data_IF_077726740912
#
_entry.id   IF_077726740912
#
_cell.length_a   1.000
_cell.length_b   1.000
_cell.length_c   1.000
_cell.angle_alpha   90.00
_cell.angle_beta   90.00
_cell.angle_gamma   90.00
#
_symmetry.space_group_name_H-M   'P 1'
#
loop_
_entity.id
_entity.type
_entity.pdbx_description
1 polymer ?
#
# COMPACT_ATOMS: atom_id res chain seq x y z
N UNK A 1 11.46 -28.54 -38.25
CA UNK A 1 12.40 -27.56 -37.55
C UNK A 1 12.23 -26.18 -37.52
N UNK A 2 12.86 -25.32 -38.94
CA UNK A 2 12.69 -23.70 -39.76
C UNK A 2 11.44 -23.19 -39.00
N UNK A 3 10.36 -23.85 -39.33
CA UNK A 3 8.67 -23.14 -39.24
C UNK A 3 8.37 -22.82 -38.18
N UNK A 4 9.20 -23.61 -36.96
CA UNK A 4 9.03 -23.82 -35.43
C UNK A 4 9.58 -22.86 -35.08
N UNK A 5 10.91 -22.73 -35.00
CA UNK A 5 11.33 -21.37 -34.87
C UNK A 5 11.05 -20.65 -34.99
N UNK A 6 10.39 -19.80 -36.47
CA UNK A 6 9.93 -18.65 -36.80
C UNK A 6 8.55 -18.29 -35.89
N UNK A 7 7.78 -19.44 -35.80
CA UNK A 7 6.76 -19.42 -34.93
C UNK A 7 6.99 -18.53 -33.57
N UNK A 8 7.96 -19.70 -33.27
CA UNK A 8 8.35 -19.39 -31.84
C UNK A 8 9.01 -17.70 -31.47
N UNK A 9 10.24 -17.60 -32.32
CA UNK A 9 10.45 -16.64 -32.59
C UNK A 9 9.61 -15.14 -32.37
N UNK A 10 8.62 -15.39 -33.32
CA UNK A 10 7.41 -13.93 -33.39
C UNK A 10 6.42 -14.39 -32.21
N UNK A 11 6.45 -14.97 -31.72
CA UNK A 11 5.62 -15.17 -29.76
C UNK A 11 6.58 -14.65 -28.85
N UNK A 12 7.70 -15.10 -28.93
CA UNK A 12 8.75 -14.00 -28.04
C UNK A 12 8.91 -12.84 -28.31
N UNK A 13 8.58 -12.26 -29.69
CA UNK A 13 8.93 -10.87 -29.83
C UNK A 13 7.37 -10.23 -29.30
N UNK A 14 6.50 -10.75 -29.32
CA UNK A 14 4.86 -10.51 -29.34
C UNK A 14 5.06 -10.44 -27.81
N UNK A 15 5.44 -11.51 -26.95
CA UNK A 15 5.16 -11.37 -25.65
C UNK A 15 6.31 -9.65 -25.24
N UNK A 16 7.20 -9.64 -25.61
CA UNK A 16 8.41 -8.64 -25.60
C UNK A 16 7.71 -7.41 -25.24
N UNK A 17 6.94 -7.62 -26.87
CA UNK A 17 5.92 -6.04 -26.66
C UNK A 17 5.17 -5.60 -26.41
N UNK A 18 4.08 -6.81 -25.96
CA UNK A 18 2.87 -6.90 -24.94
C UNK A 18 3.60 -6.56 -23.65
N UNK A 19 4.60 -6.89 -22.90
CA UNK A 19 5.18 -6.48 -21.76
C UNK A 19 5.61 -4.84 -21.89
N UNK A 20 6.51 -4.62 -22.82
CA UNK A 20 6.60 -3.22 -22.80
C UNK A 20 5.65 -2.41 -22.98
N UNK A 21 4.33 -2.59 -23.82
CA UNK A 21 3.29 -1.61 -23.88
C UNK A 21 2.80 -1.59 -22.60
N UNK A 22 2.99 -2.98 -22.07
CA UNK A 22 2.13 -2.87 -20.59
C UNK A 22 2.97 -2.12 -19.51
N UNK A 23 3.80 -1.94 -19.66
CA UNK A 23 4.92 -1.02 -18.91
C UNK A 23 4.81 0.71 -18.88
N UNK A 24 4.48 0.70 -20.48
CA UNK A 24 4.40 2.30 -20.69
C UNK A 24 2.84 2.64 -19.82
N UNK A 25 1.86 1.69 -19.76
CA UNK A 25 0.77 1.87 -19.42
C UNK A 25 1.02 1.68 -18.31
N UNK A 26 1.90 0.90 -17.23
CA UNK A 26 1.70 1.34 -15.88
C UNK A 26 2.44 2.42 -15.82
N UNK A 27 3.47 2.80 -16.52
CA UNK A 27 4.35 4.34 -16.45
C UNK A 27 3.62 5.04 -16.52
N UNK A 28 2.54 5.55 -17.19
CA UNK A 28 1.43 6.46 -17.59
C UNK A 28 0.68 6.67 -16.13
N UNK A 29 1.00 5.42 -15.28
CA UNK A 29 -0.25 5.81 -14.05
C UNK A 29 0.49 7.11 -13.27
N UNK A 30 -0.41 8.66 -13.27
CA UNK A 30 0.24 9.89 -13.28
C UNK A 30 0.12 9.71 -11.58
N UNK A 31 0.79 10.37 -10.91
CA UNK A 31 0.70 11.08 -10.13
C UNK A 31 -0.52 11.68 -9.30
N UNK A 32 -1.48 11.88 -8.95
CA UNK A 32 -2.89 12.33 -8.72
C UNK A 32 -3.01 12.05 -6.91
N UNK A 33 -3.62 13.37 -6.79
CA UNK A 33 -4.06 13.36 -5.39
C UNK A 33 -5.50 13.23 -5.30
N UNK A 34 -6.56 12.68 -4.52
CA UNK A 34 -8.01 12.80 -5.08
C UNK A 34 -8.07 12.80 -3.51
N UNK A 35 -9.48 14.12 -3.76
CA UNK A 35 -9.78 14.38 -2.11
C UNK A 35 -11.55 13.61 -1.97
N UNK A 36 -11.93 13.27 -1.29
CA UNK A 36 -13.48 13.62 -0.41
C UNK A 36 -13.44 14.31 0.26
N UNK A 37 -14.71 14.85 0.78
CA UNK A 37 -15.22 15.96 1.72
C UNK A 37 -14.42 17.29 2.17
N UNK A 38 -13.17 17.60 1.24
CA UNK A 38 -12.32 18.60 1.23
C UNK A 38 -12.46 20.02 2.00
N UNK A 39 -13.69 20.23 1.70
CA UNK A 39 -14.47 21.54 1.55
C UNK A 39 -14.84 21.79 3.03
N UNK A 40 -15.01 21.21 3.76
CA UNK A 40 -15.52 20.91 5.36
C UNK A 40 -14.80 20.08 6.32
N UNK A 41 -13.88 20.05 6.80
CA UNK A 41 -13.00 19.40 7.83
C UNK A 41 -13.89 19.19 9.14
N UNK A 42 -14.86 18.40 9.23
CA UNK A 42 -15.35 18.67 10.99
C UNK A 42 -14.98 17.15 11.45
N UNK A 43 -14.17 16.39 10.99
CA UNK A 43 -13.56 14.78 11.08
C UNK A 43 -12.22 15.21 10.77
N UNK A 44 -11.75 13.69 11.88
CA UNK A 44 -10.26 13.10 11.29
C UNK A 44 -9.72 13.18 9.83
N UNK A 45 -8.78 13.11 9.47
CA UNK A 45 -8.00 12.98 8.07
C UNK A 45 -7.90 11.76 7.77
N UNK A 46 -8.34 11.16 6.85
CA UNK A 46 -7.77 9.45 6.69
C UNK A 46 -6.94 9.74 5.52
N UNK A 47 -5.18 9.57 5.55
CA UNK A 47 -5.01 9.67 4.14
C UNK A 47 -4.71 7.72 3.85
N UNK A 48 -4.85 7.63 2.22
CA UNK A 48 -4.84 6.01 1.99
C UNK A 48 -3.58 6.00 0.32
N UNK A 49 -3.34 5.50 0.54
CA UNK A 49 -2.29 4.97 -0.29
C UNK A 49 -2.14 3.32 -1.04
N UNK A 50 -1.99 3.01 -2.21
CA UNK A 50 -1.71 1.70 -3.05
C UNK A 50 -0.38 1.19 -2.51
N UNK A 51 -0.32 0.02 -3.21
CA UNK A 51 0.90 -0.97 -3.14
C UNK A 51 1.63 -1.12 -4.35
N UNK A 52 2.12 -1.72 -4.96
CA UNK A 52 3.12 -2.15 -6.40
C UNK A 52 1.44 -2.22 -7.60
N UNK A 53 1.58 -1.64 -8.32
CA UNK A 53 0.63 -1.39 -9.66
C UNK A 53 -0.46 -1.19 -9.18
N UNK A 54 -0.51 -0.30 -7.92
CA UNK A 54 -1.89 0.11 -8.03
C UNK A 54 -2.34 1.16 -8.68
N UNK A 55 -3.68 1.41 -8.45
CA UNK A 55 -4.80 2.31 -9.32
C UNK A 55 -5.32 3.01 -8.63
N UNK A 56 -6.11 4.69 -9.21
CA UNK A 56 -6.59 5.49 -8.62
C UNK A 56 -8.39 4.82 -8.39
N UNK A 57 -8.62 3.10 -8.65
CA UNK A 57 -9.98 2.62 -8.38
C UNK A 57 -9.56 2.05 -6.98
N UNK A 58 -8.37 1.28 -6.82
CA UNK A 58 -8.34 0.31 -5.65
C UNK A 58 -8.46 0.60 -4.38
N UNK A 59 -8.31 1.51 -3.66
CA UNK A 59 -8.85 1.49 -2.34
C UNK A 59 -10.14 2.52 -2.30
N UNK A 60 -11.37 2.56 -3.98
CA UNK A 60 -12.38 3.13 -4.14
C UNK A 60 -13.39 3.13 -2.94
N UNK A 61 -13.67 1.79 -2.52
CA UNK A 61 -14.73 1.54 -1.93
C UNK A 61 -14.42 1.82 -0.40
N UNK A 62 -13.37 1.62 -0.05
CA UNK A 62 -12.67 2.16 1.37
C UNK A 62 -12.81 3.71 1.69
N UNK A 63 -12.07 4.49 0.37
CA UNK A 63 -12.21 5.84 0.66
C UNK A 63 -13.65 6.35 0.74
N UNK A 64 -14.74 5.86 -0.26
CA UNK A 64 -16.04 6.30 -0.44
C UNK A 64 -16.92 5.75 0.89
N UNK A 65 -16.84 4.64 1.79
CA UNK A 65 -17.29 4.76 3.26
C UNK A 65 -16.68 5.13 3.96
N UNK A 66 -15.45 5.55 3.87
CA UNK A 66 -15.03 6.69 5.01
C UNK A 66 -15.72 8.03 4.60
N UNK A 67 -15.45 8.12 3.69
CA UNK A 67 -15.97 9.59 3.14
C UNK A 67 -17.47 9.60 3.72
N UNK A 68 -18.70 8.71 2.90
CA UNK A 68 -20.18 8.65 3.69
C UNK A 68 -19.90 9.14 5.26
N UNK A 69 -19.46 8.40 6.04
CA UNK A 69 -19.14 8.42 7.71
C UNK A 69 -18.85 9.93 7.86
N UNK A 70 -18.50 11.30 6.62
CA UNK A 70 -17.53 12.27 7.21
C UNK A 70 -16.36 12.58 7.57
N UNK A 71 -15.21 11.67 7.06
CA UNK A 71 -14.05 11.72 7.39
C UNK A 71 -14.09 12.82 6.07
N UNK A 72 -12.41 13.29 6.31
CA UNK A 72 -12.00 14.13 4.99
C UNK A 72 -10.90 12.65 4.57
N UNK A 73 -10.75 12.49 3.40
CA UNK A 73 -10.33 11.47 2.95
C UNK A 73 -9.12 11.74 1.49
N UNK A 74 -7.88 11.73 1.72
CA UNK A 74 -6.76 11.75 1.08
C UNK A 74 -6.36 10.96 -0.09
N UNK A 75 -6.47 10.44 -1.32
CA UNK A 75 -5.88 9.27 -1.91
C UNK A 75 -4.81 9.48 -2.63
N UNK A 76 -3.99 9.52 -2.05
CA UNK A 76 -2.49 9.23 -2.74
C UNK A 76 -2.16 8.40 -3.75
N UNK A 77 -2.30 8.82 -5.18
CA UNK A 77 -2.24 7.81 -6.35
C UNK A 77 -0.47 8.49 -6.33
N UNK A 78 0.28 7.35 -7.04
CA UNK A 78 1.60 7.39 -7.60
C UNK A 78 2.88 6.58 -7.85
N UNK A 79 3.14 6.74 -9.03
CA UNK A 79 3.82 6.32 -10.29
C UNK A 79 4.69 4.85 -9.02
N UNK A 80 4.46 3.47 -9.33
CA UNK A 80 4.76 2.79 -8.29
C UNK A 80 5.82 1.29 -8.20
N UNK A 81 6.08 1.74 -9.51
CA UNK A 81 7.33 0.68 -9.93
C UNK A 81 8.64 1.54 -10.54
N UNK A 82 8.59 3.49 -10.51
CA UNK A 82 9.55 3.52 -10.69
C UNK A 82 11.44 3.79 -10.14
N UNK A 83 10.60 4.23 -8.63
CA UNK A 83 11.48 4.38 -7.75
C UNK A 83 11.43 3.61 -6.74
N UNK A 84 12.71 3.43 -5.23
CA UNK A 84 12.44 2.22 -4.75
C UNK A 84 11.54 3.18 -3.15
N UNK A 85 12.03 2.41 -2.45
CA UNK A 85 10.46 2.90 -1.10
C UNK A 85 11.25 3.79 -0.72
N UNK A 86 12.13 4.23 -0.50
CA UNK A 86 12.44 5.47 -0.12
C UNK A 86 11.96 6.86 -0.59
N UNK A 87 12.68 6.78 -2.13
CA UNK A 87 12.56 7.99 -3.27
C UNK A 87 11.04 7.93 -3.41
N UNK A 88 10.12 7.10 -3.40
CA UNK A 88 8.66 6.94 -3.64
C UNK A 88 8.26 7.46 -2.23
N UNK A 89 8.72 7.15 -1.46
CA UNK A 89 8.13 7.96 0.04
C UNK A 89 8.73 9.58 0.21
N UNK A 90 9.96 10.04 -0.05
CA UNK A 90 10.33 11.42 -0.26
C UNK A 90 9.54 12.18 -1.40
N UNK A 91 9.60 11.61 -2.54
CA UNK A 91 8.89 12.39 -3.58
C UNK A 91 7.62 12.49 -3.56
N UNK A 92 6.86 11.28 -3.10
CA UNK A 92 5.15 11.76 -3.23
C UNK A 92 4.45 11.42 -2.22
N UNK A 93 5.30 10.80 -1.21
CA UNK A 93 4.09 10.58 -0.13
C UNK A 93 4.39 11.47 0.93
N UNK A 94 5.76 11.68 1.61
CA UNK A 94 5.77 13.21 2.27
C UNK A 94 5.30 13.83 1.94
N UNK A 95 5.50 14.61 0.89
CA UNK A 95 5.30 15.79 0.71
C UNK A 95 3.34 16.37 0.74
N UNK A 96 2.53 15.44 0.65
CA UNK A 96 1.30 15.23 0.70
C UNK A 96 0.67 15.28 2.28
N UNK A 97 1.37 14.35 3.24
CA UNK A 97 0.87 14.07 4.45
C UNK A 97 1.54 15.32 4.86
N UNK A 98 2.87 16.35 4.62
CA UNK A 98 3.14 17.60 5.26
C UNK A 98 2.25 18.16 5.02
N UNK A 99 1.52 18.69 3.40
CA UNK A 99 0.49 19.25 3.45
C UNK A 99 -0.93 18.93 3.93
N UNK A 100 -1.07 18.11 4.75
CA UNK A 100 -2.14 17.77 5.44
C UNK A 100 -1.90 18.01 6.86
N UNK A 101 -0.71 17.75 7.63
CA UNK A 101 -0.47 17.86 8.94
C UNK A 101 -0.46 19.58 9.00
N UNK A 102 0.47 20.20 8.14
CA UNK A 102 0.11 21.68 8.06
C UNK A 102 -1.32 22.45 8.04
N UNK A 103 -2.13 21.91 7.46
CA UNK A 103 -3.73 22.36 7.27
C UNK A 103 -4.23 21.51 8.31
N UNK A 104 -4.24 20.96 8.77
CA UNK A 104 -4.40 20.01 10.21
C UNK A 104 -4.33 20.77 11.46
N UNK A 105 -3.16 21.24 11.16
CA UNK A 105 -2.59 22.59 12.54
C UNK A 105 -3.14 23.69 12.35
N UNK A 106 -3.74 24.11 11.13
CA UNK A 106 -4.66 25.36 11.03
C UNK A 106 -6.23 25.37 11.64
N UNK A 107 -6.71 24.17 11.70
CA UNK A 107 -7.82 23.55 11.92
C UNK A 107 -7.86 23.53 13.54
N UNK A 108 -6.77 22.81 14.00
CA UNK A 108 -6.83 22.67 15.58
C UNK A 108 -6.55 24.01 16.01
N UNK A 109 -5.51 24.79 15.78
CA UNK A 109 -5.47 26.17 16.30
C UNK A 109 -6.70 26.96 16.57
N UNK A 110 -7.77 26.96 15.18
CA UNK A 110 -9.34 27.51 15.20
C UNK A 110 -9.88 26.39 16.49
N UNK A 111 -9.95 25.32 16.49
CA UNK A 111 -10.40 24.93 17.20
C UNK A 111 -10.26 24.71 18.80
N UNK A 112 -9.52 24.28 18.89
CA UNK A 112 -8.40 24.62 20.57
C UNK A 112 -9.02 26.50 20.76
N UNK A 113 -9.03 27.21 20.20
CA UNK A 113 -9.95 28.92 20.37
C UNK A 113 -11.35 28.38 21.05
N UNK A 114 -12.10 27.61 20.00
CA UNK A 114 -13.61 27.01 20.33
C UNK A 114 -13.67 25.97 21.75
N UNK A 115 -12.96 25.65 22.31
CA UNK A 115 -12.78 24.89 22.99
C UNK A 115 -13.50 23.06 22.43
N UNK A 116 -12.74 22.88 21.23
CA UNK A 116 -13.53 21.25 20.79
C UNK A 116 -12.23 20.69 20.48
N UNK A 117 -12.27 19.50 20.82
CA UNK A 117 -10.93 18.23 20.71
C UNK A 117 -10.51 18.80 19.10
N UNK A 118 -9.32 18.26 19.17
CA UNK A 118 -8.28 18.23 18.27
C UNK A 118 -8.48 17.28 17.21
N UNK A 119 -8.72 17.43 15.68
CA UNK A 119 -8.55 16.28 15.11
C UNK A 119 -7.16 15.69 14.65
N UNK A 120 -6.83 14.76 14.21
CA UNK A 120 -6.08 13.44 13.94
C UNK A 120 -6.04 13.35 12.74
N UNK A 121 -4.30 12.71 12.36
CA UNK A 121 -4.71 11.90 10.81
C UNK A 121 -4.47 10.52 11.33
N UNK A 122 -5.62 9.90 10.37
CA UNK A 122 -5.51 8.11 10.10
C UNK A 122 -4.50 8.32 9.06
N UNK A 123 -4.02 6.82 8.90
CA UNK A 123 -3.98 5.66 7.37
C UNK A 123 -4.14 4.44 7.42
N UNK A 124 -4.91 4.51 5.94
CA UNK A 124 -5.28 3.10 5.74
C UNK A 124 -4.43 2.72 4.47
N UNK A 125 -3.68 2.02 4.29
CA UNK A 125 -2.72 1.74 3.54
C UNK A 125 -2.41 0.51 3.17
N UNK A 126 -2.56 -0.24 1.80
CA UNK A 126 -2.18 -1.60 1.01
C UNK A 126 -0.79 -1.78 0.88
N UNK A 127 -0.62 -3.03 0.89
CA UNK A 127 0.46 -3.91 0.24
C UNK A 127 1.73 -2.92 0.38
N UNK A 128 2.29 -2.71 -0.80
CA UNK A 128 3.64 -1.98 -1.00
C UNK A 128 3.71 -0.64 0.23
N UNK A 129 2.66 -0.23 -0.23
CA UNK A 129 2.26 1.39 0.58
C UNK A 129 2.19 1.46 2.08
N UNK A 130 2.19 -0.26 3.04
CA UNK A 130 2.50 0.25 3.91
C UNK A 130 3.87 0.00 4.11
N UNK A 131 5.24 -0.22 3.40
CA UNK A 131 6.51 -0.22 3.80
C UNK A 131 6.38 1.48 3.42
N UNK A 132 5.94 2.24 2.56
CA UNK A 132 6.49 3.44 2.34
C UNK A 132 5.81 4.13 3.84
N UNK A 133 4.76 3.97 4.75
CA UNK A 133 4.44 4.67 5.44
C UNK A 133 5.04 4.35 6.63
N UNK A 134 5.43 3.09 6.98
CA UNK A 134 6.35 2.75 8.01
C UNK A 134 7.84 3.46 7.70
N UNK A 135 8.60 3.24 6.77
CA UNK A 135 9.69 4.34 6.77
C UNK A 135 9.27 5.71 6.79
N UNK A 136 8.31 6.34 6.47
CA UNK A 136 7.85 7.77 6.48
C UNK A 136 7.44 7.86 8.29
N UNK A 137 6.97 7.28 8.91
CA UNK A 137 6.62 7.40 10.41
C UNK A 137 7.92 6.67 11.32
N UNK A 138 9.14 6.09 10.75
CA UNK A 138 9.99 5.79 11.35
C UNK A 138 10.80 7.32 11.42
N UNK A 139 10.77 8.11 10.14
CA UNK A 139 12.16 9.10 9.89
C UNK A 139 11.20 10.40 10.65
N UNK A 140 10.12 10.19 10.74
CA UNK A 140 9.20 11.22 11.04
C UNK A 140 8.13 11.96 12.51
N UNK A 141 8.61 11.87 13.52
CA UNK A 141 7.36 12.02 14.59
C UNK A 141 5.63 12.71 13.79
N UNK A 142 4.93 12.48 13.98
CA UNK A 142 3.91 12.99 13.77
C UNK A 142 3.05 13.14 14.92
N UNK A 143 2.99 14.03 15.63
CA UNK A 143 2.17 14.48 16.96
C UNK A 143 0.05 14.37 16.77
N UNK A 144 0.31 15.11 15.62
CA UNK A 144 -1.21 14.46 14.94
C UNK A 144 -1.21 13.10 14.55
N UNK A 145 -0.79 12.13 14.67
CA UNK A 145 -0.94 10.76 14.24
C UNK A 145 -2.28 10.29 15.08
N UNK A 146 -2.95 9.50 14.25
CA UNK A 146 -4.50 9.05 15.05
C UNK A 146 -3.77 7.26 14.95
N UNK A 147 -4.46 6.77 14.24
CA UNK A 147 -4.69 4.95 13.97
C UNK A 147 -4.28 4.85 12.73
N UNK A 148 -3.47 3.90 12.32
CA UNK A 148 -3.12 3.68 11.69
C UNK A 148 -3.20 1.97 10.98
N UNK A 149 -3.88 1.69 9.67
CA UNK A 149 -4.45 0.20 9.39
C UNK A 149 -3.62 0.08 8.27
N UNK A 150 -2.74 -1.24 8.36
CA UNK A 150 -2.06 -1.81 6.77
C UNK A 150 -2.78 -3.04 6.90
N UNK A 151 -3.04 -3.09 5.21
CA UNK A 151 -4.17 -3.71 4.65
C UNK A 151 -2.44 -4.93 3.70
N UNK A 152 -3.16 -6.14 4.00
CA UNK A 152 -2.29 -7.17 3.68
C UNK A 152 -0.61 -6.59 3.37
N UNK A 153 0.04 -6.40 4.56
CA UNK A 153 1.64 -5.67 4.59
C UNK A 153 2.57 -6.65 4.36
N UNK A 154 3.67 -6.58 3.24
CA UNK A 154 5.05 -7.39 3.59
C UNK A 154 5.53 -7.24 4.71
N UNK A 155 5.46 -7.05 5.70
CA UNK A 155 5.78 -6.45 7.21
C UNK A 155 7.28 -7.06 7.14
N UNK A 156 7.26 -8.43 6.78
CA UNK A 156 8.66 -9.02 6.75
C UNK A 156 9.14 -9.79 5.35
N UNK A 157 8.52 -8.83 4.32
CA UNK A 157 8.87 -9.23 3.02
C UNK A 157 8.13 -10.34 2.31
N UNK A 158 8.22 -10.60 1.45
CA UNK A 158 7.27 -12.03 0.83
C UNK A 158 8.27 -12.51 -0.15
N UNK A 159 8.42 -13.60 -0.65
CA UNK A 159 9.03 -15.15 -1.23
C UNK A 159 9.33 -14.39 -2.53
N UNK A 160 7.84 -14.14 -2.81
CA UNK A 160 8.00 -13.17 -4.45
C UNK A 160 8.90 -12.27 -4.99
N UNK A 161 9.20 -11.97 -3.65
CA UNK A 161 10.79 -11.03 -4.03
C UNK A 161 12.03 -11.25 -4.01
N UNK A 162 11.90 -12.70 -3.21
CA UNK A 162 13.14 -13.10 -3.02
C UNK A 162 13.38 -14.13 -4.25
N UNK A 163 12.51 -14.34 -5.08
CA UNK A 163 12.69 -15.09 -6.46
C UNK A 163 13.90 -14.21 -7.56
N UNK A 164 15.10 -15.40 -7.97
CA UNK A 164 15.81 -14.50 -8.91
C UNK A 164 15.70 -13.82 -9.93
N UNK A 165 14.05 -14.57 -10.79
CA UNK A 165 13.54 -13.70 -11.58
C UNK A 165 12.98 -12.70 -11.30
N UNK A 166 13.00 -12.46 -10.16
CA UNK A 166 12.25 -10.84 -9.82
C UNK A 166 13.70 -9.63 -10.25
N UNK A 167 14.59 -10.23 -9.69
CA UNK A 167 16.19 -9.47 -10.06
C UNK A 167 16.73 -9.40 -11.43
N UNK A 168 15.93 -10.21 -12.45
CA UNK A 168 16.07 -10.36 -13.86
C UNK A 168 15.34 -9.75 -14.86
N UNK A 169 13.93 -9.13 -13.82
CA UNK A 169 13.04 -7.90 -14.68
C UNK A 169 13.14 -7.05 -14.00
N UNK A 170 13.76 -5.85 -13.21
CA UNK A 170 13.85 -5.33 -12.47
C UNK A 170 13.05 -3.92 -12.84
N UNK A 171 12.74 -4.23 -14.38
CA UNK A 171 12.70 -3.15 -15.44
C UNK A 171 10.98 -2.99 -15.40
N UNK A 172 10.39 -4.31 -15.23
CA UNK A 172 9.32 -4.19 -15.26
C UNK A 172 8.33 -4.25 -13.89
N UNK A 173 9.19 -5.02 -12.47
CA UNK A 173 8.58 -5.06 -11.33
C UNK A 173 8.69 -3.92 -10.56
N UNK A 174 9.60 -3.00 -10.89
CA UNK A 174 10.83 -1.79 -10.34
C UNK A 174 11.51 -2.32 -9.33
N UNK A 175 12.47 -1.26 -8.71
CA UNK A 175 13.51 -1.49 -7.79
C UNK A 175 12.73 -1.95 -6.23
N UNK A 176 11.94 -1.21 -5.97
CA UNK A 176 11.19 -1.48 -4.82
C UNK A 176 11.00 -2.58 -4.22
N UNK A 177 10.75 -3.70 -5.53
CA UNK A 177 10.61 -4.95 -5.14
C UNK A 177 11.68 -5.62 -4.36
N UNK A 178 13.17 -5.11 -4.54
CA UNK A 178 14.72 -5.83 -3.60
C UNK A 178 13.96 -5.15 -2.44
N UNK A 179 13.83 -3.95 -1.80
CA UNK A 179 13.84 -3.62 -0.66
C UNK A 179 12.48 -4.53 0.44
N UNK A 180 11.65 -5.28 -0.11
CA UNK A 180 10.57 -6.12 0.18
C UNK A 180 11.25 -7.68 0.25
N UNK A 181 12.78 -8.13 0.10
CA UNK A 181 13.04 -9.42 0.41
C UNK A 181 12.76 -9.82 2.00
N UNK A 182 12.52 -11.20 2.13
CA UNK A 182 12.55 -11.73 3.24
C UNK A 182 13.80 -11.63 4.32
N UNK A 183 15.01 -11.47 3.68
CA UNK A 183 16.07 -11.35 4.32
C UNK A 183 16.17 -10.59 5.31
N UNK A 184 16.98 -11.21 6.47
CA UNK A 184 16.96 -10.29 8.03
C UNK A 184 17.10 -8.84 7.59
N UNK A 185 18.04 -8.53 6.69
CA UNK A 185 19.17 -7.43 6.42
C UNK A 185 18.28 -6.43 5.40
N UNK A 186 16.91 -7.34 4.87
CA UNK A 186 16.15 -6.14 3.73
C UNK A 186 15.71 -4.85 4.23
N UNK A 187 15.32 -3.92 3.53
CA UNK A 187 15.03 -2.41 3.96
C UNK A 187 13.68 -2.74 4.67
N UNK A 188 12.59 -3.94 4.57
CA UNK A 188 11.32 -3.85 5.14
C UNK A 188 11.56 -4.23 6.73
N UNK A 189 12.78 -5.27 6.73
CA UNK A 189 12.89 -5.73 7.73
C UNK A 189 13.94 -4.85 8.68
N UNK A 190 14.35 -4.06 8.27
CA UNK A 190 14.91 -2.80 9.25
C UNK A 190 13.97 -1.94 9.90
N UNK A 191 12.84 -1.73 9.24
CA UNK A 191 11.19 -0.89 9.99
C UNK A 191 11.34 -0.71 11.25
N UNK A 192 11.42 -2.16 11.78
CA UNK A 192 10.72 -2.01 13.17
C UNK A 192 9.48 -2.35 13.08
N UNK A 193 9.48 -2.26 14.92
CA UNK A 193 7.47 -2.68 14.83
C UNK A 193 7.27 -0.99 15.20
N UNK A 194 5.98 -1.25 15.33
CA UNK A 194 4.73 0.51 15.32
C UNK A 194 4.95 0.51 16.64
N UNK A 195 5.08 2.03 17.17
CA UNK A 195 5.51 2.44 18.73
C UNK A 195 4.04 3.18 18.74
N UNK A 196 3.07 3.08 17.31
CA UNK A 196 1.77 4.04 17.80
C UNK A 196 0.33 3.02 17.34
N UNK A 197 -0.46 3.30 17.25
CA UNK A 197 -1.24 2.38 17.22
C UNK A 197 -1.71 1.67 15.81
N UNK A 198 -1.45 0.76 15.73
CA UNK A 198 -1.15 0.04 14.28
C UNK A 198 -2.35 -1.30 14.23
N UNK A 199 -3.29 -1.34 13.47
CA UNK A 199 -3.95 -2.51 12.76
C UNK A 199 -3.37 -3.17 12.19
N UNK A 200 -3.92 -4.67 11.44
CA UNK A 200 -3.20 -5.44 10.42
C UNK A 200 -4.15 -6.26 9.93
N UNK A 201 -4.82 -5.88 8.53
CA UNK A 201 -5.61 -6.68 8.21
C UNK A 201 -5.36 -7.27 6.90
N UNK A 202 -5.41 -8.79 6.71
CA UNK A 202 -4.93 -9.51 5.79
C UNK A 202 -6.22 -11.13 5.67
N UNK A 203 -6.01 -11.17 4.10
CA UNK A 203 -6.81 -12.05 3.80
C UNK A 203 -6.26 -13.40 3.68
N UNK A 204 -6.80 -14.90 3.52
CA UNK A 204 -6.43 -15.58 3.88
C UNK A 204 -6.38 -16.55 2.26
N UNK A 205 -6.40 -16.09 0.92
CA UNK A 205 -6.97 -16.82 -0.25
C UNK A 205 -6.45 -16.27 -1.08
N UNK A 206 -6.04 -17.32 -1.92
CA UNK A 206 -5.43 -16.71 -3.40
C UNK A 206 -5.94 -17.59 -4.12
N UNK A 207 -6.31 -16.91 -5.49
CA UNK A 207 -6.83 -17.13 -6.66
C UNK A 207 -5.38 -17.34 -7.80
N UNK A 208 -4.26 -17.01 -7.11
CA UNK A 208 -2.98 -17.22 -8.18
C UNK A 208 -2.11 -18.24 -7.82
N UNK A 209 -2.47 -19.13 -8.65
CA UNK A 209 -2.12 -20.58 -8.20
C UNK A 209 -0.78 -20.19 -8.30
N UNK A 210 0.01 -19.16 -9.48
CA UNK A 210 1.60 -19.11 -9.84
C UNK A 210 2.32 -19.05 -8.53
N UNK A 211 1.55 -17.81 -8.11
CA UNK A 211 2.17 -16.75 -7.46
C UNK A 211 2.56 -18.03 -5.97
N UNK A 212 1.40 -18.77 -5.13
CA UNK A 212 1.42 -19.25 -4.10
C UNK A 212 2.24 -20.70 -4.47
N UNK A 213 2.99 -20.93 -5.56
CA UNK A 213 3.43 -21.44 -5.76
C UNK A 213 5.10 -21.30 -5.06
N UNK A 214 5.46 -20.01 -4.88
CA UNK A 214 6.80 -19.45 -4.43
C UNK A 214 6.49 -18.96 -3.11
N UNK A 215 5.28 -19.23 -2.35
CA UNK A 215 4.92 -19.01 -1.13
C UNK A 215 4.41 -19.56 -0.08
N UNK A 216 5.53 -19.82 0.84
CA UNK A 216 5.17 -21.00 1.79
C UNK A 216 4.04 -20.95 2.77
N UNK A 217 3.51 -21.71 2.99
CA UNK A 217 2.25 -21.40 3.82
C UNK A 217 1.19 -21.42 3.23
N UNK A 218 -0.27 -20.60 4.32
CA UNK A 218 -1.14 -19.92 3.76
C UNK A 218 -0.86 -18.53 3.45
N UNK A 219 -1.58 -17.71 2.43
CA UNK A 219 -1.17 -16.62 1.98
C UNK A 219 -2.51 -15.60 1.11
N UNK A 220 -2.77 -14.73 1.03
CA UNK A 220 -3.23 -14.08 0.11
C UNK A 220 -3.28 -14.15 -1.31
N UNK A 221 -2.45 -14.81 -1.89
CA UNK A 221 -1.73 -14.41 -2.96
C UNK A 221 -0.72 -13.93 -3.46
N UNK A 222 0.04 -13.15 -2.45
CA UNK A 222 1.05 -12.34 -2.81
C UNK A 222 1.56 -12.44 -1.17
N UNK A 223 1.09 -12.15 -0.70
CA UNK A 223 2.22 -11.64 1.21
C UNK A 223 1.37 -13.05 2.04
N UNK A 224 2.71 -13.84 3.25
CA UNK A 224 1.89 -15.07 3.75
C UNK A 224 1.61 -14.84 4.72
N UNK A 225 0.57 -14.98 5.33
CA UNK A 225 0.09 -15.04 6.55
C UNK A 225 0.46 -14.66 7.69
N UNK A 226 2.19 -16.01 8.18
CA UNK A 226 2.99 -15.86 8.71
C UNK A 226 3.95 -14.75 9.30
N UNK A 227 4.02 -13.93 8.04
CA UNK A 227 4.85 -12.84 8.26
C UNK A 227 4.35 -11.64 8.49
N UNK A 228 2.97 -11.17 7.49
CA UNK A 228 2.22 -10.20 8.03
C UNK A 228 2.27 -9.24 9.00
N UNK A 229 2.36 -10.31 10.45
CA UNK A 229 1.94 -9.54 11.94
C UNK A 229 3.63 -8.80 11.86
N UNK A 230 3.37 -7.64 13.17
CA UNK A 230 4.07 -7.00 13.59
C UNK A 230 4.24 -6.99 14.98
N UNK A 231 5.22 -6.98 15.77
CA UNK A 231 5.09 -7.06 16.87
C UNK A 231 4.45 -5.82 17.69
N UNK A 232 3.59 -5.38 18.77
CA UNK A 232 2.84 -4.19 19.57
C UNK A 232 1.84 -3.98 17.97
N UNK A 233 1.09 -4.28 16.92
CA UNK A 233 0.02 -4.21 16.40
C UNK A 233 -1.00 -5.23 16.82
N UNK A 234 -2.08 -5.04 16.24
CA UNK A 234 -3.15 -5.63 16.79
C UNK A 234 -3.65 -6.69 14.96
N UNK A 235 -3.61 -8.22 14.63
CA UNK A 235 -4.24 -8.68 13.39
C UNK A 235 -5.19 -9.37 13.09
N UNK A 236 -6.00 -8.75 12.26
CA UNK A 236 -7.07 -10.01 11.83
C UNK A 236 -7.14 -10.33 10.15
N UNK A 237 -7.41 -11.82 10.29
CA UNK A 237 -7.41 -12.26 9.06
C UNK A 237 -8.65 -11.82 8.73
N UNK A 238 -9.13 -11.24 7.52
CA UNK A 238 -10.58 -11.07 6.44
C UNK A 238 -10.75 -12.59 5.83
N UNK A 239 -11.75 -13.19 6.37
CA UNK A 239 -11.72 -15.03 5.49
C UNK A 239 -12.05 -14.82 4.02
N UNK A 240 -11.70 -15.66 3.38
CA UNK A 240 -11.90 -15.88 2.42
C UNK A 240 -11.80 -14.42 1.17
N UNK A 241 -10.49 -13.97 0.93
CA UNK A 241 -10.35 -12.72 0.76
C UNK A 241 -8.89 -12.95 0.21
N UNK A 242 -8.53 -12.40 -1.15
CA UNK A 242 -7.10 -12.10 -1.60
C UNK A 242 -6.66 -11.01 -1.03
N UNK A 243 -5.50 -10.88 -1.63
CA UNK A 243 -4.53 -9.88 -1.54
C UNK A 243 -5.53 -8.55 -2.05
N UNK A 244 -6.01 -8.33 -3.24
CA UNK A 244 -6.64 -7.55 -3.33
C UNK A 244 -8.47 -7.84 -3.27
N UNK A 245 -9.03 -8.61 -3.19
CA UNK A 245 -10.14 -8.75 -2.60
C UNK A 245 -10.90 -8.06 -1.59
N UNK A 246 -9.93 -8.18 -0.90
CA UNK A 246 -10.40 -7.23 0.61
C UNK A 246 -10.24 -6.38 0.65
N UNK A 247 -10.05 -5.56 -0.21
CA UNK A 247 -10.39 -3.70 -0.35
C UNK A 247 -12.08 -3.72 -0.87
N UNK A 248 -12.39 -4.84 -1.51
CA UNK A 248 -14.28 -4.41 -1.84
C UNK A 248 -14.51 -5.12 -0.91
N UNK A 249 -14.36 -5.76 0.25
CA UNK A 249 -15.07 -6.12 1.75
C UNK A 249 -15.73 -5.33 2.48
N UNK A 250 -16.98 -5.66 2.53
CA UNK A 250 -17.63 -5.04 3.48
C UNK A 250 -16.76 -4.68 5.37
N UNK A 251 -16.83 -6.36 5.74
CA UNK A 251 -15.83 -6.29 6.82
C UNK A 251 -14.89 -5.37 7.01
N UNK A 252 -13.65 -5.71 5.91
CA UNK A 252 -12.69 -4.93 6.37
C UNK A 252 -12.94 -3.17 6.23
N UNK A 253 -13.87 -2.60 5.96
CA UNK A 253 -14.38 -1.36 6.10
C UNK A 253 -14.77 -1.20 7.17
N UNK A 254 -15.81 -2.20 8.32
CA UNK A 254 -16.34 -2.04 9.36
C UNK A 254 -15.18 -2.31 10.51
N UNK A 255 -14.37 -3.08 10.31
CA UNK A 255 -12.84 -3.35 11.22
C UNK A 255 -12.12 -1.98 11.27
N UNK A 256 -11.82 -1.34 9.85
CA UNK A 256 -11.35 -0.12 9.86
C UNK A 256 -11.82 1.02 10.72
N UNK A 257 -13.45 1.02 10.78
CA UNK A 257 -14.27 1.60 11.23
C UNK A 257 -13.59 1.44 13.16
N UNK A 258 -13.64 0.57 13.34
CA UNK A 258 -14.21 0.01 14.55
C UNK A 258 -12.45 -0.35 15.48
N UNK A 259 -11.41 0.09 15.04
CA UNK A 259 -9.96 0.28 15.59
C UNK A 259 -10.37 1.71 15.79
#
# INVERSE_FOLDING_TARGET
MKKFFKILFFIILLSILILWLMKIFLLTHKYQVKYYNEDKIEKDIVITFNGIYGYEKQLRFIDEKLAEDGYTVVNIQYPTINDNIVEMTEKYIAPNIEEQVKKLNEINLERKAKNLPELKIHFVVHSMGTCLLRYYLKENKLDSLGKVVLITPPSHGSQLSDNPIADLIPYFIGPAVKDMKTDENSFVNQLGNPNYPCYILIGDSSNNFLFSMFIKGEDDGMVPLATAGLEGASLKTIKNTTHTSILEKQETVDEIKNF
#
